data_IF_150508332791
#
_entry.id   IF_150508332791
#
_cell.length_a   1.000
_cell.length_b   1.000
_cell.length_c   1.000
_cell.angle_alpha   90.00
_cell.angle_beta   90.00
_cell.angle_gamma   90.00
#
_symmetry.space_group_name_H-M   'P 1'
#
loop_
_entity.id
_entity.type
_entity.pdbx_description
1 polymer ?
#
# COMPACT_ATOMS: atom_id res chain seq x y z
N UNK A 1 11.48 -3.79 -13.66
CA UNK A 1 10.89 -3.95 -14.31
C UNK A 1 9.20 -3.72 -14.48
N UNK A 2 8.53 -2.92 -15.14
CA UNK A 2 6.95 -2.93 -14.51
C UNK A 2 6.32 -3.15 -15.34
N UNK A 3 5.23 -4.27 -15.05
CA UNK A 3 4.58 -4.98 -15.97
C UNK A 3 3.06 -3.71 -15.89
N UNK A 4 2.03 -4.42 -16.87
CA UNK A 4 0.60 -3.59 -16.58
C UNK A 4 0.19 -3.73 -15.33
N UNK A 5 -0.50 -2.73 -14.84
CA UNK A 5 -1.10 -3.62 -13.73
C UNK A 5 -2.85 -3.96 -13.71
N UNK A 6 -2.81 -4.91 -13.18
CA UNK A 6 -4.53 -5.53 -13.41
C UNK A 6 -5.10 -5.20 -12.68
N UNK A 7 -6.19 -4.48 -13.34
CA UNK A 7 -6.96 -3.99 -12.01
C UNK A 7 -7.89 -4.85 -10.92
N UNK A 8 -8.50 -5.84 -10.98
CA UNK A 8 -8.53 -7.30 -10.15
C UNK A 8 -7.71 -7.34 -8.65
N UNK A 9 -6.41 -7.18 -9.02
CA UNK A 9 -5.04 -7.34 -8.09
C UNK A 9 -4.98 -5.91 -7.54
N UNK A 10 -5.16 -4.77 -8.08
CA UNK A 10 -5.17 -3.62 -7.69
C UNK A 10 -6.32 -3.57 -6.79
N UNK A 11 -7.28 -3.36 -7.15
CA UNK A 11 -8.33 -3.50 -6.36
C UNK A 11 -8.97 -4.31 -5.44
N UNK A 12 -8.33 -5.38 -5.39
CA UNK A 12 -8.38 -5.98 -4.08
C UNK A 12 -7.52 -5.70 -2.79
N UNK A 13 -5.78 -5.37 -3.71
CA UNK A 13 -5.14 -4.59 -2.80
C UNK A 13 -5.04 -3.41 -2.03
N UNK A 14 -6.25 -2.34 -2.86
CA UNK A 14 -6.41 -1.51 -2.88
C UNK A 14 -7.69 -1.55 -1.26
N UNK A 15 -8.62 -2.52 -1.67
CA UNK A 15 -9.61 -2.92 -0.37
C UNK A 15 -8.96 -3.24 0.72
N UNK A 16 -7.93 -3.84 0.79
CA UNK A 16 -7.36 -4.31 1.96
C UNK A 16 -6.94 -3.25 2.99
N UNK A 17 -7.26 -3.03 4.48
CA UNK A 17 -6.73 -2.51 5.03
C UNK A 17 -5.64 -2.14 6.00
N UNK A 18 -5.21 -0.98 5.79
CA UNK A 18 -3.45 -0.94 6.37
C UNK A 18 -3.34 -1.36 7.92
N UNK A 19 -3.21 -1.76 8.48
CA UNK A 19 -3.16 -2.69 10.04
C UNK A 19 -1.38 -2.52 10.22
N UNK A 20 -0.70 -1.73 10.06
CA UNK A 20 0.75 -1.83 10.51
C UNK A 20 1.00 -1.10 11.64
N UNK A 21 1.34 -2.34 12.63
CA UNK A 21 2.62 -1.99 13.69
C UNK A 21 3.43 -2.16 13.83
N UNK A 22 4.27 -2.45 13.15
CA UNK A 22 5.49 -2.62 12.47
C UNK A 22 5.86 -2.42 11.51
N UNK A 23 7.75 -1.64 11.46
CA UNK A 23 7.92 -1.53 10.63
C UNK A 23 8.14 -2.84 8.99
N UNK A 24 8.41 -3.79 9.64
CA UNK A 24 8.46 -5.39 8.69
C UNK A 24 6.86 -5.66 8.15
N UNK A 25 5.52 -4.60 8.95
CA UNK A 25 4.40 -4.80 8.16
C UNK A 25 3.95 -3.77 7.07
N UNK A 26 4.64 -2.63 7.33
CA UNK A 26 5.15 -1.56 6.36
C UNK A 26 5.33 -1.52 5.37
N UNK A 27 6.47 -2.69 5.56
CA UNK A 27 7.57 -3.09 4.42
C UNK A 27 6.87 -3.92 3.40
N UNK A 28 6.14 -5.24 3.94
CA UNK A 28 5.34 -5.45 3.05
C UNK A 28 4.05 -5.35 2.37
N UNK A 29 3.56 -4.66 3.53
CA UNK A 29 2.05 -3.67 2.67
C UNK A 29 2.39 -2.85 1.71
N UNK A 30 3.81 -2.29 1.92
CA UNK A 30 4.26 -1.33 0.76
C UNK A 30 4.65 -2.20 -0.53
N UNK A 31 4.62 -3.49 -0.52
CA UNK A 31 5.43 -4.19 -1.48
C UNK A 31 4.54 -4.95 -1.95
N UNK A 32 3.51 -5.24 -1.50
CA UNK A 32 2.00 -5.76 -2.03
C UNK A 32 1.16 -4.71 -2.54
N UNK A 33 1.20 -3.58 -2.40
CA UNK A 33 1.02 -2.70 -3.10
C UNK A 33 1.53 -1.96 -4.28
N UNK A 34 3.25 -2.20 -4.00
CA UNK A 34 3.69 -2.03 -5.94
C UNK A 34 3.77 -3.55 -6.32
N UNK A 35 3.54 -4.44 -5.86
CA UNK A 35 3.37 -5.58 -6.94
C UNK A 35 1.91 -5.58 -7.58
N UNK A 36 0.58 -4.98 -7.01
CA UNK A 36 -0.74 -5.04 -7.69
C UNK A 36 -0.78 -3.75 -8.85
N UNK A 37 0.28 -2.74 -8.45
CA UNK A 37 0.66 -1.47 -9.18
C UNK A 37 1.69 -2.05 -10.68
N UNK A 38 1.82 -3.11 -10.56
CA UNK A 38 2.91 -4.05 -11.94
C UNK A 38 4.03 -3.64 -11.82
N UNK A 39 4.44 -3.44 -10.25
CA UNK A 39 5.92 -2.64 -10.08
C UNK A 39 6.57 -3.77 -9.50
N UNK A 40 7.74 -4.66 -9.64
CA UNK A 40 8.51 -5.38 -8.82
C UNK A 40 9.57 -5.10 -8.05
N UNK A 41 9.28 -5.12 -6.68
CA UNK A 41 10.66 -4.28 -6.14
C UNK A 41 11.78 -5.43 -5.69
N UNK A 42 13.38 -4.96 -6.47
CA UNK A 42 13.75 -5.73 -6.75
C UNK A 42 14.78 -6.12 -5.37
N UNK A 43 14.49 -5.54 -4.43
CA UNK A 43 15.17 -4.77 -3.08
C UNK A 43 14.12 -4.99 -2.39
N UNK A 44 14.27 -6.03 -1.20
CA UNK A 44 13.27 -5.45 0.29
C UNK A 44 13.54 -3.86 0.57
N UNK A 45 12.97 -2.94 0.60
CA UNK A 45 13.11 -1.89 1.71
C UNK A 45 13.60 -2.35 2.89
N UNK A 46 14.63 -1.29 3.45
CA UNK A 46 15.46 -1.61 4.99
C UNK A 46 14.71 -1.55 5.64
N UNK A 47 14.13 -2.30 7.22
CA UNK A 47 13.79 -2.51 7.87
C UNK A 47 14.15 -0.91 8.96
N UNK A 48 15.40 -0.67 9.12
CA UNK A 48 15.96 1.11 9.46
C UNK A 48 14.79 1.96 9.24
N UNK A 49 14.23 1.90 10.29
CA UNK A 49 13.52 3.45 9.97
C UNK A 49 14.27 4.94 10.08
N UNK A 50 14.32 5.65 9.13
CA UNK A 50 14.97 6.97 9.39
C UNK A 50 14.21 7.35 10.25
N UNK A 51 15.16 8.99 10.61
CA UNK A 51 15.28 9.24 11.94
C UNK A 51 13.68 10.41 11.41
N UNK A 52 12.83 10.03 13.00
CA UNK A 52 11.35 10.50 13.04
C UNK A 52 11.10 9.63 12.01
N UNK A 53 11.09 8.46 11.72
CA UNK A 53 9.88 7.18 11.06
C UNK A 53 9.18 6.29 11.90
N UNK A 54 7.83 6.47 12.27
CA UNK A 54 7.48 5.07 12.91
C UNK A 54 6.76 4.52 11.93
N UNK A 55 6.18 3.22 12.23
CA UNK A 55 5.50 2.08 12.22
C UNK A 55 3.75 2.84 11.84
N UNK A 56 3.88 3.46 12.78
CA UNK A 56 2.21 4.26 12.74
C UNK A 56 2.54 5.52 12.03
N UNK A 57 3.50 6.22 11.82
CA UNK A 57 2.93 7.35 10.64
C UNK A 57 3.14 6.82 9.60
N UNK A 58 4.22 5.81 8.96
CA UNK A 58 4.05 5.47 7.57
C UNK A 58 3.03 4.40 7.32
N UNK A 59 1.83 3.48 7.65
CA UNK A 59 0.80 3.18 7.67
C UNK A 59 -0.27 4.48 7.61
N UNK A 60 0.31 5.35 8.45
CA UNK A 60 -0.88 6.11 8.24
C UNK A 60 -0.85 6.81 6.76
N UNK A 61 0.16 7.05 6.20
CA UNK A 61 0.76 7.91 4.80
C UNK A 61 0.17 6.58 3.99
N UNK A 62 0.51 5.59 4.02
CA UNK A 62 0.28 4.57 3.61
C UNK A 62 -1.53 4.37 3.09
N UNK A 63 -1.97 4.49 4.18
CA UNK A 63 -3.45 4.23 4.21
C UNK A 63 -3.99 5.59 2.95
N UNK A 64 -3.98 6.56 3.56
CA UNK A 64 -3.92 8.22 2.98
C UNK A 64 -4.10 7.82 1.58
N UNK A 65 -2.60 7.45 0.74
CA UNK A 65 -2.04 6.93 -0.27
C UNK A 65 -3.09 6.00 -1.26
N UNK A 66 -3.46 4.55 -0.51
CA UNK A 66 -4.75 3.82 -0.96
C UNK A 66 -6.28 4.67 -1.10
N UNK A 67 -6.23 5.10 -0.07
CA UNK A 67 -7.53 5.86 -0.49
C UNK A 67 -7.15 6.62 -1.30
N UNK A 68 -6.85 7.29 -1.46
CA UNK A 68 -6.64 8.34 -2.90
C UNK A 68 -6.55 7.83 -4.16
N UNK A 69 -5.95 6.73 -4.26
CA UNK A 69 -5.82 5.67 -5.28
C UNK A 69 -7.25 4.87 -5.82
N UNK A 70 -7.74 4.66 -4.75
CA UNK A 70 -9.14 4.24 -4.64
C UNK A 70 -10.05 4.64 -5.43
N UNK A 71 -10.15 6.31 -5.06
CA UNK A 71 -10.96 7.22 -5.27
C UNK A 71 -10.67 7.93 -6.75
N UNK A 72 -9.58 7.67 -7.09
CA UNK A 72 -8.82 8.21 -8.58
C UNK A 72 -9.63 7.08 -9.79
N UNK A 73 -10.09 6.07 -8.87
CA UNK A 73 -10.21 4.85 -9.59
C UNK A 73 -11.92 4.71 -9.95
N UNK A 74 -12.76 5.45 -8.90
CA UNK A 74 -14.11 5.61 -8.70
C UNK A 74 -14.39 4.47 -8.09
N UNK A 75 -13.24 3.82 -7.22
CA UNK A 75 -13.36 3.14 -6.31
C UNK A 75 -14.43 3.14 -4.84
N UNK A 76 -15.37 3.49 -4.70
CA UNK A 76 -16.02 3.85 -3.35
C UNK A 76 -15.59 3.18 -2.58
N UNK A 77 -15.32 4.20 -1.47
CA UNK A 77 -15.09 3.36 0.14
C UNK A 77 -16.71 2.68 -0.13
N UNK A 78 -16.45 1.31 0.22
CA UNK A 78 -18.15 0.29 0.57
C UNK A 78 -18.46 0.91 1.83
N UNK A 79 -18.95 2.05 1.60
CA UNK A 79 -20.04 2.92 2.99
C UNK A 79 -21.18 1.72 3.26
N UNK A 80 -20.29 0.69 3.84
CA UNK A 80 -21.62 0.14 4.88
C UNK A 80 -22.52 0.70 5.44
N UNK A 81 -23.80 1.05 4.84
CA UNK A 81 -24.88 2.05 5.31
C UNK A 81 -25.24 1.28 6.65
#
# INVERSE_FOLDING_TARGET
MVRQSVWAELSGELAWPVNTITTTQVVEDTVSLLRAMGCEPQTRPSEAAPEGWTPAIAGRDLHKWKRKLRLSFGASDISLG
#
